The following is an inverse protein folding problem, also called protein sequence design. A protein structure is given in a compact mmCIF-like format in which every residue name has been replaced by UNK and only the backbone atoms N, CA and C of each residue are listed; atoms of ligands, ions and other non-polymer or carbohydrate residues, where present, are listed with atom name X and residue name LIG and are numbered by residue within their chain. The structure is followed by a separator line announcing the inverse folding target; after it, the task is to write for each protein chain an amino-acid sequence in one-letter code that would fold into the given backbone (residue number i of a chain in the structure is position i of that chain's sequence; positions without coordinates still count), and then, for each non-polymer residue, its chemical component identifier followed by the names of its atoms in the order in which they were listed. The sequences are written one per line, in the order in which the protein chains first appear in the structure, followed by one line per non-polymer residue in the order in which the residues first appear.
data_IF_452165616781
#
_entry.id   IF_452165616781
#
_cell.length_a   1.000
_cell.length_b   1.000
_cell.length_c   1.000
_cell.angle_alpha   90.00
_cell.angle_beta   90.00
_cell.angle_gamma   90.00
#
_symmetry.space_group_name_H-M   'P 1'
#
loop_
_entity.id
_entity.type
_entity.pdbx_description
1 polymer ?
#
# COMPACT_ATOMS: atom_id res chain seq x y z
N UNK A 1 -4.24 -5.52 -34.05
CA UNK A 1 -4.98 -3.94 -33.06
C UNK A 1 -5.61 -5.09 -32.51
N UNK A 2 -6.12 -5.21 -30.73
CA UNK A 2 -6.90 -5.50 -30.03
C UNK A 2 -7.92 -5.02 -30.32
N UNK A 3 -8.74 -6.32 -30.26
CA UNK A 3 -10.70 -6.18 -31.02
C UNK A 3 -11.30 -6.08 -29.54
N UNK A 4 -11.36 -5.06 -29.02
CA UNK A 4 -12.16 -5.56 -28.03
C UNK A 4 -14.16 -5.47 -28.15
N UNK A 5 -14.78 -6.05 -27.54
CA UNK A 5 -15.82 -6.59 -27.38
C UNK A 5 -16.53 -5.15 -27.27
N UNK A 6 -18.04 -5.07 -27.61
CA UNK A 6 -18.88 -3.80 -27.49
C UNK A 6 -19.43 -3.26 -26.04
N UNK A 7 -19.12 -4.82 -25.32
CA UNK A 7 -19.74 -4.44 -23.90
C UNK A 7 -18.74 -5.53 -22.93
N UNK A 8 -18.54 -5.50 -21.98
CA UNK A 8 -18.06 -6.49 -20.82
C UNK A 8 -18.93 -7.74 -20.72
N UNK A 9 -18.39 -9.03 -20.20
CA UNK A 9 -19.38 -9.96 -20.25
C UNK A 9 -19.46 -9.74 -18.51
N UNK A 10 -20.36 -10.64 -18.06
CA UNK A 10 -20.84 -10.04 -16.61
C UNK A 10 -19.32 -10.40 -16.03
N UNK A 11 -18.74 -11.20 -15.44
CA UNK A 11 -17.63 -12.13 -14.74
C UNK A 11 -17.79 -12.12 -13.52
N UNK A 12 -17.36 -12.05 -12.35
CA UNK A 12 -17.13 -12.45 -10.93
C UNK A 12 -17.13 -10.99 -10.11
N UNK A 13 -17.55 -10.97 -9.23
CA UNK A 13 -17.11 -10.04 -7.83
C UNK A 13 -15.87 -10.67 -7.05
N UNK A 14 -15.74 -11.42 -7.27
CA UNK A 14 -14.19 -12.46 -6.42
C UNK A 14 -13.29 -12.90 -7.68
N UNK A 15 -12.07 -12.84 -7.78
CA UNK A 15 -11.58 -12.07 -6.12
C UNK A 15 -11.53 -10.33 -6.84
N UNK A 16 -11.34 -9.73 -5.89
CA UNK A 16 -10.69 -8.21 -5.86
C UNK A 16 -9.66 -8.06 -6.82
N UNK A 17 -9.91 -6.88 -7.83
CA UNK A 17 -8.73 -6.47 -8.45
C UNK A 17 -8.89 -7.02 -9.96
N UNK A 18 -7.83 -7.16 -10.91
CA UNK A 18 -7.51 -7.74 -12.13
C UNK A 18 -7.05 -8.86 -12.45
N UNK A 19 -8.29 -9.94 -12.67
CA UNK A 19 -7.65 -11.36 -12.30
C UNK A 19 -7.71 -12.20 -14.00
N UNK A 20 -6.10 -12.16 -14.55
CA UNK A 20 -6.64 -12.79 -15.88
C UNK A 20 -6.12 -14.95 -15.52
N UNK A 21 -7.24 -15.48 -16.11
CA UNK A 21 -7.56 -16.83 -16.12
C UNK A 21 -6.98 -17.28 -17.34
N UNK A 22 -6.27 -16.76 -18.36
CA UNK A 22 -6.18 -17.91 -19.44
C UNK A 22 -7.04 -17.59 -20.63
N UNK A 23 -8.24 -17.18 -20.52
CA UNK A 23 -9.20 -16.77 -21.59
C UNK A 23 -9.60 -15.32 -21.68
N UNK A 24 -9.10 -14.45 -20.92
CA UNK A 24 -9.49 -13.31 -20.25
C UNK A 24 -9.49 -12.41 -18.94
N UNK A 25 -9.89 -11.13 -19.04
CA UNK A 25 -9.41 -11.07 -17.74
C UNK A 25 -10.68 -10.10 -16.94
N UNK A 26 -11.01 -10.98 -15.67
CA UNK A 26 -11.75 -10.41 -14.72
C UNK A 26 -11.72 -9.06 -13.79
N UNK A 27 -12.12 -8.12 -13.82
CA UNK A 27 -12.48 -6.91 -13.25
C UNK A 27 -13.47 -6.75 -11.96
N UNK A 28 -13.17 -6.94 -10.91
CA UNK A 28 -13.93 -6.53 -9.68
C UNK A 28 -13.44 -5.43 -8.75
N UNK A 29 -14.16 -4.56 -8.47
CA UNK A 29 -14.03 -3.08 -7.15
C UNK A 29 -14.99 -2.27 -6.81
N UNK A 30 -14.54 -2.72 -5.44
CA UNK A 30 -15.60 -1.91 -4.13
C UNK A 30 -16.03 -1.09 -4.09
N UNK A 31 -17.05 -0.11 -4.63
CA UNK A 31 -17.69 1.27 -3.86
C UNK A 31 -19.11 0.52 -3.67
N UNK A 32 -19.98 1.09 -2.31
CA UNK A 32 -20.85 1.02 -1.93
C UNK A 32 -21.80 2.20 -2.75
N UNK A 33 -21.26 3.37 -2.59
CA UNK A 33 -21.77 4.67 -2.97
C UNK A 33 -22.05 5.28 -4.58
N UNK A 34 -20.99 4.79 -5.69
CA UNK A 34 -21.10 4.24 -7.10
C UNK A 34 -22.37 4.26 -7.55
N UNK A 35 -22.53 4.96 -8.61
CA UNK A 35 -24.00 5.10 -9.26
C UNK A 35 -23.40 4.02 -10.83
N UNK A 36 -22.06 4.62 -10.71
CA UNK A 36 -21.47 3.48 -12.34
C UNK A 36 -20.05 3.34 -11.98
N UNK A 37 -19.53 2.53 -12.54
CA UNK A 37 -18.09 2.21 -12.95
C UNK A 37 -17.54 2.35 -14.62
N UNK A 38 -17.00 3.23 -14.52
CA UNK A 38 -16.33 2.51 -16.17
C UNK A 38 -14.38 2.41 -15.77
N UNK A 39 -14.09 0.99 -16.28
CA UNK A 39 -13.12 0.38 -16.65
C UNK A 39 -12.70 1.34 -17.84
N UNK A 40 -11.51 2.04 -17.68
CA UNK A 40 -10.48 2.41 -18.80
C UNK A 40 -9.21 1.79 -19.35
N UNK A 41 -9.49 1.75 -20.30
CA UNK A 41 -8.01 0.81 -21.51
C UNK A 41 -7.29 1.45 -22.11
N UNK A 42 -5.74 1.46 -21.82
CA UNK A 42 -5.09 2.14 -22.42
C UNK A 42 -4.25 1.92 -22.93
N UNK A 43 -3.43 2.68 -24.38
CA UNK A 43 -2.46 1.93 -25.29
C UNK A 43 -1.10 1.48 -24.64
N UNK A 44 -0.51 0.53 -24.80
CA UNK A 44 1.04 -0.04 -23.97
C UNK A 44 1.69 1.04 -23.52
N UNK A 45 1.78 2.30 -24.28
CA UNK A 45 2.82 3.55 -23.58
C UNK A 45 1.71 4.24 -22.55
N UNK A 46 0.32 3.80 -22.15
CA UNK A 46 -0.28 4.53 -20.97
C UNK A 46 -0.79 6.02 -21.00
N UNK A 47 -0.73 6.73 -22.70
CA UNK A 47 -0.52 7.93 -22.78
C UNK A 47 -2.31 8.22 -23.08
N UNK A 48 -2.94 7.09 -24.23
CA UNK A 48 -3.86 7.31 -24.25
C UNK A 48 -5.48 5.77 -24.24
N UNK A 49 -6.53 6.94 -23.77
CA UNK A 49 -7.33 5.75 -23.64
C UNK A 49 -7.42 4.95 -24.79
N UNK A 50 -7.83 4.01 -25.02
CA UNK A 50 -8.38 3.40 -26.56
C UNK A 50 -9.63 2.80 -26.34
N UNK A 51 -9.94 2.48 -25.07
CA UNK A 51 -11.51 2.28 -24.71
C UNK A 51 -11.62 2.06 -23.66
N UNK A 52 -13.55 2.52 -23.56
CA UNK A 52 -13.85 2.47 -22.44
C UNK A 52 -15.36 1.55 -22.05
N UNK A 53 -15.29 1.07 -20.83
CA UNK A 53 -16.54 0.02 -20.60
C UNK A 53 -16.78 0.33 -19.32
N UNK A 54 -18.16 0.60 -19.27
CA UNK A 54 -19.32 0.67 -17.56
C UNK A 54 -19.04 -1.19 -17.24
N UNK A 55 -18.94 -1.62 -15.89
CA UNK A 55 -18.69 -2.50 -15.57
C UNK A 55 -20.40 -3.05 -15.44
N UNK A 56 -20.91 -4.16 -15.89
CA UNK A 56 -22.13 -4.43 -15.88
C UNK A 56 -22.81 -4.75 -14.68
N UNK A 57 -22.32 -5.62 -14.00
CA UNK A 57 -22.78 -6.02 -12.64
C UNK A 57 -22.33 -5.78 -11.74
N UNK A 58 -23.17 -5.67 -10.31
CA UNK A 58 -22.89 -5.06 -9.28
C UNK A 58 -23.45 -6.44 -8.23
N UNK A 59 -22.50 -7.01 -7.31
CA UNK A 59 -22.72 -7.93 -6.30
C UNK A 59 -22.26 -7.43 -5.09
N UNK A 60 -22.70 -7.56 -3.60
CA UNK A 60 -22.39 -7.11 -2.54
C UNK A 60 -21.33 -6.36 -2.67
N UNK A 61 -22.19 -4.87 -3.59
CA UNK A 61 -21.30 -3.99 -3.42
C UNK A 61 -19.47 -3.51 -4.18
N UNK A 62 -19.59 -5.03 -4.63
CA UNK A 62 -18.17 -4.70 -5.98
C UNK A 62 -18.93 -5.02 -7.66
N UNK A 63 -18.54 -3.82 -8.03
CA UNK A 63 -18.46 -3.77 -9.57
C UNK A 63 -17.53 -4.85 -10.19
N UNK A 64 -18.25 -5.27 -11.19
CA UNK A 64 -17.48 -6.20 -11.99
C UNK A 64 -18.08 -6.30 -13.40
N UNK A 65 -16.76 -7.13 -14.18
CA UNK A 65 -16.96 -7.72 -15.40
C UNK A 65 -16.01 -8.32 -15.79
N UNK A 66 -15.98 -8.88 -17.34
CA UNK A 66 -15.07 -9.50 -17.75
C UNK A 66 -14.43 -9.41 -19.37
N UNK A 67 -13.45 -8.98 -19.05
CA UNK A 67 -12.68 -8.92 -20.78
C UNK A 67 -11.52 -10.16 -21.55
N UNK A 68 -13.33 -10.66 -22.38
CA UNK A 68 -12.45 -11.50 -23.28
C UNK A 68 -10.94 -11.45 -23.98
N UNK A 69 -10.28 -12.39 -24.24
CA UNK A 69 -8.90 -12.01 -25.16
C UNK A 69 -8.15 -10.94 -24.20
N UNK A 70 -8.31 -10.32 -23.49
CA UNK A 70 -7.56 -9.49 -22.32
C UNK A 70 -6.47 -10.15 -21.68
N UNK A 71 -4.94 -9.62 -21.80
CA UNK A 71 -3.99 -10.67 -21.42
C UNK A 71 -2.71 -9.78 -20.48
N UNK A 72 -2.12 -9.94 -19.94
CA UNK A 72 -1.40 -9.47 -18.73
C UNK A 72 -0.51 -8.89 -19.45
N UNK A 73 -0.36 -7.57 -19.00
CA UNK A 73 0.37 -6.32 -19.81
C UNK A 73 -1.01 -4.67 -20.37
N UNK A 74 -2.04 -5.47 -19.84
CA UNK A 74 -3.35 -4.59 -20.35
C UNK A 74 -2.85 -3.42 -19.26
N UNK A 75 -3.14 -2.32 -19.74
CA UNK A 75 -2.85 -0.81 -18.48
C UNK A 75 -4.58 -0.94 -18.55
N UNK A 76 -4.90 -0.42 -17.54
CA UNK A 76 -6.28 0.28 -17.36
C UNK A 76 -6.09 1.42 -16.12
N UNK A 77 -7.26 1.40 -15.69
CA UNK A 77 -7.71 2.54 -14.26
C UNK A 77 -9.46 2.29 -14.40
N UNK A 78 -9.99 3.58 -13.09
CA UNK A 78 -11.33 3.42 -13.16
C UNK A 78 -11.84 5.11 -13.21
N UNK A 79 -13.15 5.13 -13.49
CA UNK A 79 -13.83 6.23 -13.32
C UNK A 79 -15.18 6.07 -13.02
N UNK A 80 -15.31 6.84 -11.08
CA UNK A 80 -16.36 6.16 -10.87
C UNK A 80 -17.04 7.58 -10.72
N UNK A 81 -18.16 7.39 -10.95
CA UNK A 81 -19.63 8.62 -10.86
C UNK A 81 -20.51 7.97 -9.86
N UNK A 82 -21.19 9.23 -9.40
CA UNK A 82 -21.68 9.34 -7.81
C UNK A 82 -21.86 10.45 -7.16
N UNK A 83 -22.72 10.92 -6.01
CA UNK A 83 -22.58 12.20 -5.68
C UNK A 83 -21.23 13.04 -5.44
N UNK A 84 -21.38 13.83 -5.92
CA UNK A 84 -20.19 14.95 -5.10
C UNK A 84 -20.94 16.17 -4.52
N UNK A 85 -21.06 15.84 -3.16
CA UNK A 85 -21.71 15.82 -2.12
C UNK A 85 -19.99 16.07 -0.75
N UNK A 86 -19.26 17.09 -1.23
CA UNK A 86 -17.92 16.90 -0.38
C UNK A 86 -18.65 17.28 0.86
N UNK A 87 -19.89 18.10 1.84
CA UNK A 87 -20.69 18.00 3.03
C UNK A 87 -20.52 16.97 3.49
N UNK A 88 -21.01 15.56 3.13
CA UNK A 88 -21.32 14.58 3.19
C UNK A 88 -20.28 13.13 3.36
N UNK A 89 -19.23 13.87 2.80
CA UNK A 89 -18.08 13.10 2.03
C UNK A 89 -17.68 12.33 1.21
N UNK A 90 -19.11 12.70 0.24
CA UNK A 90 -18.86 11.92 -1.37
C UNK A 90 -18.34 12.97 -1.93
N UNK A 91 -17.16 12.36 -2.83
CA UNK A 91 -16.35 12.65 -3.42
C UNK A 91 -15.82 12.34 -4.47
N UNK A 92 -17.39 11.91 -5.42
CA UNK A 92 -17.09 11.08 -6.76
C UNK A 92 -16.55 12.03 -8.04
N UNK A 93 -15.68 12.07 -8.70
CA UNK A 93 -15.91 12.90 -9.77
C UNK A 93 -15.33 11.97 -11.06
N UNK A 94 -16.01 11.26 -11.82
CA UNK A 94 -15.68 10.87 -13.13
C UNK A 94 -14.02 11.74 -14.11
N UNK A 95 -14.06 12.94 -13.77
CA UNK A 95 -12.76 13.10 -14.82
C UNK A 95 -11.55 13.06 -14.43
N UNK A 96 -11.72 12.60 -12.87
CA UNK A 96 -10.30 11.43 -12.12
C UNK A 96 -10.64 10.38 -12.56
N UNK A 97 -9.13 9.87 -13.14
CA UNK A 97 -8.48 8.61 -13.21
C UNK A 97 -8.17 7.84 -11.73
N UNK A 98 -8.42 7.14 -11.90
CA UNK A 98 -8.32 5.90 -10.77
C UNK A 98 -7.59 4.89 -10.54
N UNK A 99 -6.56 4.36 -9.91
CA UNK A 99 -6.39 3.43 -9.83
C UNK A 99 -6.56 2.41 -9.03
N UNK A 100 -6.89 1.28 -9.67
CA UNK A 100 -7.51 0.15 -8.95
C UNK A 100 -6.73 -0.38 -7.59
N UNK A 101 -7.12 -0.10 -6.09
CA UNK A 101 -6.72 -0.53 -5.03
C UNK A 101 -6.31 -1.64 -5.03
N UNK A 102 -6.62 -2.24 -5.52
CA UNK A 102 -5.97 -3.91 -5.82
C UNK A 102 -4.63 -4.32 -6.77
N UNK A 103 -4.57 -2.86 -7.81
CA UNK A 103 -3.50 -3.58 -8.58
C UNK A 103 -2.56 -4.16 -7.69
N UNK A 104 -1.38 -5.07 -8.65
CA UNK A 104 -0.38 -5.57 -8.36
C UNK A 104 0.90 -4.98 -8.78
N UNK A 105 0.68 -4.54 -9.98
CA UNK A 105 1.92 -3.31 -10.27
C UNK A 105 1.26 -2.09 -11.06
N UNK A 106 2.14 -0.85 -11.19
CA UNK A 106 1.78 0.41 -11.76
C UNK A 106 3.03 0.48 -12.84
N UNK A 107 2.25 0.90 -14.14
CA UNK A 107 3.11 1.83 -14.78
C UNK A 107 3.10 3.23 -15.38
N UNK A 108 3.97 3.95 -14.84
CA UNK A 108 4.59 5.36 -15.33
C UNK A 108 4.61 5.84 -13.87
N UNK A 109 5.00 7.14 -13.88
CA UNK A 109 4.89 7.89 -12.68
C UNK A 109 4.03 8.79 -12.28
N UNK A 110 3.50 9.30 -11.59
CA UNK A 110 2.43 10.49 -11.05
C UNK A 110 3.28 11.67 -11.62
N UNK A 111 2.12 12.46 -12.61
CA UNK A 111 2.93 14.00 -13.40
C UNK A 111 2.16 14.91 -12.22
N UNK A 112 2.62 15.26 -11.01
CA UNK A 112 1.93 16.57 -10.75
C UNK A 112 1.49 17.66 -11.29
N UNK A 113 0.06 18.36 -11.38
CA UNK A 113 -0.98 19.02 -12.20
C UNK A 113 -2.22 19.30 -10.92
N UNK A 114 -2.86 20.39 -11.32
CA UNK A 114 -3.92 20.85 -10.17
C UNK A 114 -5.08 19.17 -10.87
N UNK A 115 -5.02 19.29 -11.66
CA UNK A 115 -5.94 18.17 -12.92
C UNK A 115 -6.22 16.85 -11.69
N UNK A 116 -5.27 16.43 -11.23
CA UNK A 116 -4.73 15.19 -9.94
C UNK A 116 -5.96 15.46 -8.94
N UNK A 117 -6.46 16.91 -8.59
CA UNK A 117 -7.21 17.24 -7.71
C UNK A 117 -8.93 17.32 -7.91
N UNK A 118 -10.00 16.56 -7.34
CA UNK A 118 -11.20 16.31 -7.34
C UNK A 118 -11.86 18.35 -7.55
N UNK A 119 -11.36 18.77 -6.72
CA UNK A 119 -11.40 20.34 -6.64
C UNK A 119 -10.24 20.96 -7.64
N UNK A 120 -11.21 22.40 -7.86
CA UNK A 120 -10.12 23.76 -8.28
C UNK A 120 -9.20 23.72 -7.15
N UNK A 121 -8.09 24.12 -7.28
CA UNK A 121 -7.07 24.66 -6.34
C UNK A 121 -7.46 26.18 -5.99
N UNK A 122 -7.67 27.06 -7.20
CA UNK A 122 -8.22 28.45 -7.21
C UNK A 122 -8.99 28.38 -6.88
N UNK A 123 -10.26 28.26 -6.84
CA UNK A 123 -11.42 27.97 -6.29
C UNK A 123 -11.51 28.95 -4.90
N UNK A 124 -12.15 29.98 -4.77
CA UNK A 124 -12.79 30.49 -3.24
C UNK A 124 -13.64 29.70 -2.63
N UNK A 125 -14.12 28.60 -2.98
CA UNK A 125 -15.22 27.29 -2.66
C UNK A 125 -14.08 26.52 -2.23
N UNK A 126 -13.28 26.42 -2.67
CA UNK A 126 -11.60 25.30 -2.11
C UNK A 126 -12.03 24.23 -2.60
N UNK A 127 -12.30 22.72 -1.76
CA UNK A 127 -12.67 21.63 -1.93
C UNK A 127 -14.08 21.28 -2.42
N UNK A 128 -15.12 22.35 -2.17
CA UNK A 128 -16.18 22.21 -2.44
C UNK A 128 -16.77 22.41 -3.67
N UNK A 129 -15.68 22.88 -4.38
CA UNK A 129 -15.73 22.97 -5.56
C UNK A 129 -15.14 21.75 -6.53
N UNK A 130 -16.06 21.87 -7.77
CA UNK A 130 -15.47 20.22 -8.82
C UNK A 130 -15.02 20.85 -10.29
N UNK A 131 -14.04 20.04 -10.31
CA UNK A 131 -12.52 20.12 -11.28
C UNK A 131 -13.15 19.24 -12.20
N UNK A 132 -13.32 19.80 -13.51
CA UNK A 132 -13.82 19.05 -14.81
C UNK A 132 -12.25 18.64 -15.45
N UNK A 133 -11.40 18.59 -15.25
CA UNK A 133 -9.88 18.52 -15.89
C UNK A 133 -9.85 16.85 -15.97
N UNK A 134 -9.57 16.31 -17.04
CA UNK A 134 -9.17 14.88 -17.23
C UNK A 134 -7.69 14.68 -16.41
N UNK A 135 -8.01 14.05 -15.45
CA UNK A 135 -6.73 13.81 -14.44
C UNK A 135 -5.51 12.07 -14.90
N UNK A 136 -6.09 11.53 -16.34
CA UNK A 136 -5.53 10.67 -17.02
C UNK A 136 -3.79 10.99 -17.87
N UNK A 137 -3.68 12.30 -18.05
CA UNK A 137 -2.13 12.15 -18.15
C UNK A 137 -1.21 11.96 -17.01
N UNK A 138 -1.73 12.65 -15.79
CA UNK A 138 -0.80 12.62 -14.97
C UNK A 138 -1.03 11.35 -13.90
N UNK A 139 -1.86 10.60 -14.13
CA UNK A 139 -2.01 9.59 -13.02
C UNK A 139 -1.55 8.50 -13.75
N UNK A 140 -0.63 7.19 -12.76
CA UNK A 140 -0.09 6.04 -13.29
C UNK A 140 -0.97 5.03 -13.57
N UNK A 141 -1.17 4.12 -14.40
CA UNK A 141 -2.10 2.65 -15.02
C UNK A 141 -1.67 1.50 -14.23
N UNK A 142 -2.72 1.11 -13.56
CA UNK A 142 -3.00 -0.35 -13.16
C UNK A 142 -2.47 -1.14 -14.31
N UNK A 143 -1.76 -2.32 -14.10
CA UNK A 143 -1.32 -3.44 -15.01
C UNK A 143 -1.83 -4.53 -14.87
N UNK A 144 -2.16 -5.10 -15.60
CA UNK A 144 -2.80 -6.67 -15.70
C UNK A 144 -1.70 -7.38 -15.61
N UNK A 145 -1.61 -8.14 -14.20
CA UNK A 145 0.02 -8.96 -13.94
C UNK A 145 -0.32 -10.83 -14.19
N UNK A 146 0.60 -11.24 -14.75
CA UNK A 146 0.48 -12.61 -14.44
C UNK A 146 1.20 -12.98 -13.16
N UNK A 147 0.75 -13.58 -12.19
CA UNK A 147 1.40 -13.95 -11.23
C UNK A 147 2.24 -14.86 -10.80
N UNK A 148 1.65 -16.22 -12.01
CA UNK A 148 3.11 -17.07 -11.75
C UNK A 148 4.50 -17.18 -11.83
N UNK A 149 4.78 -17.95 -10.82
CA UNK A 149 6.61 -17.73 -10.48
C UNK A 149 6.83 -18.74 -9.70
N UNK A 150 8.06 -19.81 -9.83
CA UNK A 150 8.52 -20.84 -9.60
C UNK A 150 9.24 -20.51 -8.28
N UNK A 151 8.80 -20.48 -7.20
CA UNK A 151 9.57 -20.49 -6.10
C UNK A 151 10.77 -21.90 -5.72
N UNK A 152 10.28 -23.41 -6.74
CA UNK A 152 11.37 -24.60 -6.41
C UNK A 152 10.88 -24.71 -4.87
N UNK A 153 12.51 -25.01 -3.98
CA UNK A 153 12.17 -25.83 -3.26
C UNK A 153 12.58 -24.61 -2.17
N UNK A 154 11.77 -23.39 -2.08
CA UNK A 154 11.57 -22.34 -1.11
C UNK A 154 10.84 -22.69 -0.27
N UNK A 155 11.93 -22.11 1.23
CA UNK A 155 11.29 -22.32 2.18
C UNK A 155 11.59 -21.20 3.33
N UNK A 156 10.63 -20.13 3.90
CA UNK A 156 10.51 -19.74 4.91
C UNK A 156 11.37 -20.01 5.92
N UNK A 157 12.67 -19.22 6.42
CA UNK A 157 13.73 -19.70 7.25
C UNK A 157 12.86 -20.10 8.94
N UNK A 158 12.24 -19.23 9.14
CA UNK A 158 11.30 -19.29 10.68
C UNK A 158 12.40 -19.54 11.60
N UNK A 159 13.16 -18.31 12.03
CA UNK A 159 14.22 -18.03 13.12
C UNK A 159 13.00 -17.94 14.04
N UNK A 160 13.37 -18.66 15.06
CA UNK A 160 12.88 -18.00 16.58
C UNK A 160 12.96 -16.76 16.92
N UNK A 161 12.16 -16.02 17.37
CA UNK A 161 12.66 -14.71 18.17
C UNK A 161 13.46 -14.86 19.16
N UNK A 162 13.72 -15.62 19.93
CA UNK A 162 15.27 -15.67 20.73
C UNK A 162 16.38 -15.84 19.96
N UNK A 163 16.43 -15.82 19.14
CA UNK A 163 17.20 -15.60 17.81
C UNK A 163 17.29 -15.09 16.87
N UNK A 164 16.34 -13.74 16.90
CA UNK A 164 16.53 -13.07 15.61
C UNK A 164 16.97 -11.66 16.57
N UNK A 165 17.94 -10.96 14.93
CA UNK A 165 18.51 -10.11 14.84
C UNK A 165 17.81 -9.21 13.84
N UNK A 166 17.04 -8.31 13.86
CA UNK A 166 16.63 -7.42 13.24
C UNK A 166 17.62 -6.09 12.36
N UNK A 167 17.97 -6.14 11.17
CA UNK A 167 18.52 -5.13 10.68
C UNK A 167 17.31 -4.34 9.51
N UNK A 168 16.95 -2.98 10.28
CA UNK A 168 16.25 -1.92 9.46
C UNK A 168 17.41 -1.88 8.39
N UNK A 169 16.45 -1.44 6.80
CA UNK A 169 17.34 -1.10 5.86
C UNK A 169 16.29 -0.87 4.44
N UNK A 170 17.03 0.38 4.20
CA UNK A 170 16.29 1.10 2.85
C UNK A 170 16.69 0.65 1.86
N UNK A 171 15.60 0.04 1.37
CA UNK A 171 16.30 -0.85 0.11
C UNK A 171 16.88 -0.40 -0.95
N UNK A 172 16.51 1.11 -1.43
CA UNK A 172 17.33 1.80 -2.02
C UNK A 172 18.81 2.23 -1.36
N UNK A 173 18.92 2.87 -0.26
CA UNK A 173 20.49 2.80 0.43
C UNK A 173 21.41 2.43 0.45
N UNK A 174 20.61 0.58 1.16
CA UNK A 174 21.58 -0.28 1.21
C UNK A 174 22.77 -0.35 0.40
N UNK A 175 22.63 -0.70 -1.19
CA UNK A 175 23.42 -0.72 -2.81
C UNK A 175 23.40 0.51 -3.30
N UNK A 176 23.01 1.93 -2.94
CA UNK A 176 22.84 2.87 -3.75
C UNK A 176 24.35 3.20 -4.56
N UNK A 177 25.63 3.15 -3.39
CA UNK A 177 26.86 3.46 -3.45
C UNK A 177 27.93 2.06 -4.03
N UNK A 178 27.40 1.11 -3.98
CA UNK A 178 28.33 -0.29 -4.18
C UNK A 178 28.34 -0.37 -5.52
N UNK A 179 30.27 0.26 -5.90
CA UNK A 179 30.94 0.30 -7.27
C UNK A 179 30.25 -1.45 -8.13
N UNK A 180 30.49 -2.13 -7.54
CA UNK A 180 30.63 -3.56 -7.81
C UNK A 180 29.19 -3.85 -9.18
N UNK A 181 28.14 -3.28 -8.52
CA UNK A 181 26.66 -3.46 -8.95
C UNK A 181 26.80 -2.58 -10.20
N UNK A 182 26.16 -3.10 -11.44
CA UNK A 182 25.66 -1.92 -12.36
C UNK A 182 24.54 -0.94 -12.01
N UNK A 183 25.04 0.35 -12.70
CA UNK A 183 24.00 1.45 -12.20
C UNK A 183 22.73 1.62 -12.24
N UNK A 184 21.55 0.36 -13.18
CA UNK A 184 21.36 -0.29 -12.93
C UNK A 184 20.17 -0.94 -12.08
N UNK A 185 20.99 -2.17 -11.24
CA UNK A 185 21.09 -2.45 -10.21
C UNK A 185 21.07 -1.92 -8.62
N UNK A 186 21.85 -1.01 -8.94
CA UNK A 186 21.56 -0.55 -7.49
C UNK A 186 20.50 0.37 -6.56
N UNK A 187 20.60 -0.17 -5.51
CA UNK A 187 19.20 0.53 -4.83
C UNK A 187 17.75 -0.48 -5.61
N UNK A 188 17.79 -1.08 -6.27
CA UNK A 188 16.84 -2.28 -6.42
C UNK A 188 17.15 -3.44 -6.05
N UNK A 189 15.89 -4.05 -6.07
CA UNK A 189 15.64 -5.63 -5.67
C UNK A 189 16.67 -6.47 -6.21
N UNK A 190 16.70 -6.37 -7.78
CA UNK A 190 18.58 -6.89 -8.10
C UNK A 190 19.43 -7.10 -7.11
N UNK A 191 19.76 -5.90 -6.64
CA UNK A 191 20.81 -5.64 -5.98
C UNK A 191 20.66 -6.16 -4.59
N UNK A 192 19.53 -6.37 -3.58
CA UNK A 192 19.14 -6.71 -2.92
C UNK A 192 19.39 -9.13 -2.84
N UNK A 193 19.23 -9.31 -4.01
CA UNK A 193 19.60 -10.27 -4.60
C UNK A 193 20.89 -10.78 -4.70
N UNK A 194 21.60 -9.75 -5.01
CA UNK A 194 23.64 -10.07 -5.00
C UNK A 194 24.21 -10.91 -3.91
N UNK A 195 25.00 -11.87 -4.81
CA UNK A 195 25.66 -12.57 -3.85
C UNK A 195 26.78 -11.49 -2.53
N UNK A 196 27.16 -11.04 -3.05
CA UNK A 196 28.29 -10.24 -2.59
C UNK A 196 27.74 -9.18 -1.41
N UNK A 197 26.23 -8.86 -1.62
CA UNK A 197 25.12 -8.30 -0.22
C UNK A 197 24.78 -9.12 0.27
N UNK A 198 24.40 -10.41 0.11
CA UNK A 198 24.22 -11.27 1.16
C UNK A 198 25.17 -12.08 1.80
N UNK A 199 26.32 -12.03 1.40
CA UNK A 199 27.59 -12.25 2.16
C UNK A 199 28.05 -11.51 3.03
N UNK A 200 27.70 -9.95 3.25
CA UNK A 200 27.98 -8.91 3.48
C UNK A 200 26.65 -9.23 4.87
N UNK A 201 25.53 -9.63 4.55
CA UNK A 201 24.73 -9.73 5.70
C UNK A 201 25.07 -10.93 6.68
N UNK A 202 25.61 -11.77 5.95
CA UNK A 202 26.03 -13.05 6.52
C UNK A 202 26.64 -12.79 7.60
N UNK A 203 28.12 -12.11 7.02
CA UNK A 203 28.92 -11.58 7.84
C UNK A 203 28.85 -10.87 9.16
N UNK A 204 27.93 -9.96 8.74
CA UNK A 204 26.83 -8.88 9.70
C UNK A 204 26.52 -9.67 11.07
N UNK A 205 26.12 -11.23 10.78
CA UNK A 205 25.03 -11.79 11.72
C UNK A 205 24.13 -11.38 12.01
N UNK A 206 23.56 -10.72 11.11
CA UNK A 206 21.80 -10.58 11.06
C UNK A 206 20.83 -11.56 10.90
N UNK A 207 19.81 -12.12 11.19
CA UNK A 207 18.67 -13.29 10.98
C UNK A 207 17.83 -12.33 10.23
N UNK A 208 17.55 -11.78 10.21
CA UNK A 208 15.99 -10.90 9.69
C UNK A 208 16.72 -9.47 9.08
N UNK A 209 15.98 -9.22 7.98
CA UNK A 209 16.33 -7.96 7.21
C UNK A 209 14.36 -7.29 7.68
N UNK A 210 14.80 -6.40 8.20
CA UNK A 210 13.45 -5.76 7.92
C UNK A 210 13.65 -4.21 6.80
N UNK A 211 12.57 -4.10 5.64
CA UNK A 211 12.80 -3.30 4.38
C UNK A 211 12.00 -2.38 5.05
N UNK A 212 12.08 -1.01 4.96
CA UNK A 212 11.68 0.43 4.70
C UNK A 212 10.69 0.13 3.94
N UNK A 213 9.18 1.07 3.70
CA UNK A 213 8.23 0.76 2.60
C UNK A 213 8.42 0.56 1.12
N UNK A 214 8.08 -0.79 1.45
CA UNK A 214 8.30 -0.78 -0.51
C UNK A 214 7.04 -1.07 -1.19
N UNK A 215 6.05 -1.35 -0.93
CA UNK A 215 4.47 -0.36 -1.62
C UNK A 215 4.64 0.63 -2.20
N UNK A 216 3.73 0.57 -3.76
CA UNK A 216 3.74 1.22 -4.37
C UNK A 216 3.25 2.83 -3.46
N UNK A 217 4.14 4.22 -3.41
CA UNK A 217 3.92 4.89 -2.66
C UNK A 217 4.39 5.95 -3.67
N UNK A 218 3.54 7.46 -3.75
CA UNK A 218 4.16 8.80 -4.10
C UNK A 218 5.20 9.63 -3.78
N UNK A 219 5.68 10.16 -4.45
CA UNK A 219 6.50 11.29 -4.33
C UNK A 219 5.84 12.91 -4.12
N UNK A 220 5.47 13.50 -2.90
CA UNK A 220 4.63 14.55 -2.18
C UNK A 220 4.91 15.49 -2.80
N UNK A 221 3.70 16.34 -3.79
CA UNK A 221 3.95 17.32 -4.33
C UNK A 221 4.72 18.25 -3.62
N UNK A 222 4.58 18.62 -2.73
CA UNK A 222 5.49 19.88 -1.61
C UNK A 222 6.68 19.68 -1.37
N UNK A 223 7.07 18.36 -1.37
CA UNK A 223 8.53 17.89 -1.42
C UNK A 223 9.17 18.27 -3.02
N UNK A 224 8.39 17.61 -3.52
CA UNK A 224 8.66 18.02 -5.35
C UNK A 224 8.93 19.73 -5.67
N UNK A 225 8.16 20.31 -4.72
CA UNK A 225 7.91 21.61 -5.67
C UNK A 225 9.43 22.69 -4.68
N UNK A 226 9.61 21.94 -3.91
CA UNK A 226 10.90 22.28 -2.75
C UNK A 226 12.52 21.70 -3.67
N UNK A 227 12.10 20.70 -4.34
CA UNK A 227 13.57 19.81 -5.05
C UNK A 227 13.84 18.49 -4.49
N UNK A 228 12.53 17.75 -3.71
CA UNK A 228 13.51 16.97 -2.79
C UNK A 228 11.91 15.62 -2.91
N UNK A 229 12.41 14.76 -2.26
CA UNK A 229 11.45 13.37 -2.89
C UNK A 229 11.32 12.58 -1.38
N UNK A 230 10.06 12.17 -1.94
CA UNK A 230 10.12 10.97 -0.37
C UNK A 230 10.94 10.16 -0.50
N UNK A 231 11.92 9.75 0.40
CA UNK A 231 12.88 9.27 0.51
C UNK A 231 12.17 7.59 0.74
N UNK A 232 11.67 7.77 2.51
CA UNK A 232 11.88 6.61 3.20
C UNK A 232 10.09 5.72 2.55
N UNK A 233 9.09 5.93 2.06
CA UNK A 233 7.51 5.85 1.46
C UNK A 233 6.66 5.64 2.24
N UNK A 234 6.84 6.27 3.47
CA UNK A 234 5.58 6.27 4.13
C UNK A 234 4.48 7.25 3.40
N UNK A 235 3.82 6.94 2.41
CA UNK A 235 2.63 7.31 1.83
C UNK A 235 2.19 6.58 0.13
N UNK A 236 1.61 5.42 1.29
CA UNK A 236 1.26 4.71 0.32
C UNK A 236 0.12 5.21 -0.85
N UNK A 237 -0.04 4.51 -2.41
CA UNK A 237 -1.15 4.47 -2.99
C UNK A 237 -1.57 2.98 -3.59
N UNK A 238 -0.70 2.29 -3.48
CA UNK A 238 -0.83 0.89 -3.96
C UNK A 238 -0.60 -0.26 -2.95
N UNK A 239 -1.38 -1.07 -2.03
CA UNK A 239 -0.78 -1.73 -1.22
C UNK A 239 -0.35 -3.06 -1.67
N UNK A 240 -0.68 -3.41 -3.05
CA UNK A 240 -0.58 -4.77 -3.84
C UNK A 240 0.92 -4.61 -4.59
N UNK A 241 1.36 -3.29 -5.11
CA UNK A 241 2.01 -3.49 -6.04
C UNK A 241 3.61 -2.73 -5.33
N UNK A 242 4.18 -3.60 -5.47
CA UNK A 242 6.15 -2.82 -5.22
C UNK A 242 5.81 -1.70 -5.92
N UNK A 243 6.99 -0.96 -5.16
CA UNK A 243 7.29 0.22 -5.61
C UNK A 243 7.87 0.45 -6.89
N UNK A 244 7.46 0.75 -7.84
CA UNK A 244 8.46 1.22 -9.20
C UNK A 244 9.84 1.60 -9.49
N UNK A 245 10.20 2.09 -8.23
CA UNK A 245 11.71 2.89 -8.61
C UNK A 245 12.87 1.73 -8.35
N UNK A 246 12.32 0.62 -7.25
CA UNK A 246 13.10 -0.36 -7.21
C UNK A 246 12.92 -1.73 -7.60
N UNK A 247 12.58 -1.76 -8.98
CA UNK A 247 12.35 -2.56 -9.89
C UNK A 247 13.88 -2.14 -10.75
N UNK A 248 14.70 -2.64 -10.83
CA UNK A 248 15.47 -2.23 -12.49
C UNK A 248 14.57 -2.50 -13.51
N UNK A 249 14.14 -3.77 -13.85
CA UNK A 249 13.32 -3.75 -14.73
C UNK A 249 11.74 -3.82 -14.98
N UNK A 250 11.54 -3.03 -13.97
CA UNK A 250 9.82 -2.97 -13.97
C UNK A 250 9.39 -4.67 -13.67
N UNK A 251 9.74 -5.63 -13.17
CA UNK A 251 9.16 -6.76 -13.08
C UNK A 251 8.63 -6.81 -11.44
N UNK A 252 7.40 -7.36 -11.01
CA UNK A 252 7.74 -7.79 -9.84
C UNK A 252 8.56 -9.21 -9.34
N UNK A 253 8.77 -9.82 -10.50
CA UNK A 253 9.27 -11.20 -9.89
C UNK A 253 11.07 -10.26 -9.49
N UNK A 254 11.56 -9.54 -9.33
CA UNK A 254 12.45 -9.28 -8.55
C UNK A 254 12.31 -9.41 -7.55
N UNK A 255 11.24 -8.93 -6.67
CA UNK A 255 10.82 -8.82 -5.15
C UNK A 255 11.12 -10.21 -4.54
N UNK A 256 10.37 -11.17 -5.76
CA UNK A 256 10.38 -12.97 -5.61
C UNK A 256 12.16 -13.38 -5.76
N UNK A 257 12.60 -13.12 -6.26
CA UNK A 257 13.95 -13.43 -6.78
C UNK A 257 14.67 -13.10 -5.65
N UNK A 258 14.51 -12.00 -4.97
CA UNK A 258 15.59 -11.04 -3.97
C UNK A 258 14.98 -11.99 -2.66
N UNK A 259 13.78 -12.41 -2.47
CA UNK A 259 13.72 -12.97 -0.75
C UNK A 259 13.79 -14.23 -1.11
N UNK A 260 13.44 -15.11 -2.10
CA UNK A 260 14.37 -16.55 -2.28
C UNK A 260 15.59 -16.51 -2.50
N UNK A 261 16.59 -15.77 -2.49
CA UNK A 261 18.10 -15.46 -2.74
C UNK A 261 18.51 -15.20 -1.15
N UNK A 262 17.56 -14.79 -0.34
CA UNK A 262 18.05 -14.45 1.07
C UNK A 262 17.53 -15.59 2.08
N UNK A 263 15.99 -16.04 1.57
CA UNK A 263 15.83 -17.48 2.35
C UNK A 263 16.69 -18.22 1.86
N UNK A 264 17.07 -18.69 0.37
CA UNK A 264 18.20 -19.97 0.40
C UNK A 264 19.82 -19.84 1.50
N UNK A 265 19.72 -18.26 1.60
CA UNK A 265 21.01 -18.14 2.92
C UNK A 265 20.67 -17.83 4.10
N UNK A 266 19.09 -18.58 4.96
CA UNK A 266 18.68 -18.55 5.92
C UNK A 266 18.66 -17.08 6.40
N UNK A 267 18.09 -15.99 5.41
CA UNK A 267 17.81 -14.49 5.99
C UNK A 267 16.46 -14.22 5.78
N UNK A 268 15.66 -14.20 6.77
CA UNK A 268 14.08 -13.79 6.46
C UNK A 268 14.04 -12.63 5.94
N UNK A 269 12.58 -11.67 5.87
CA UNK A 269 12.29 -10.76 5.30
C UNK A 269 11.03 -10.28 6.35
N UNK A 270 11.21 -9.19 6.63
CA UNK A 270 10.46 -8.30 7.28
C UNK A 270 9.74 -7.05 6.69
N UNK A 271 8.24 -7.02 6.36
CA UNK A 271 8.25 -5.53 5.45
C UNK A 271 7.43 -4.42 5.96
N UNK A 272 7.91 -3.29 6.66
CA UNK A 272 7.43 -1.97 6.63
C UNK A 272 6.28 -1.67 6.35
N UNK A 273 5.29 -1.40 6.98
CA UNK A 273 3.86 -1.52 6.11
C UNK A 273 3.26 -0.12 6.94
N UNK A 274 2.58 0.12 5.65
CA UNK A 274 1.64 1.57 6.11
C UNK A 274 0.47 0.87 5.51
N UNK A 275 -0.95 0.63 6.79
CA UNK A 275 -2.40 1.17 6.19
C UNK A 275 -2.83 2.09 7.43
N UNK A 276 -2.44 2.29 7.88
CA UNK A 276 -2.98 3.67 8.67
C UNK A 276 -3.44 4.97 8.24
N UNK A 277 -2.86 5.56 6.92
CA UNK A 277 -3.02 6.67 6.15
C UNK A 277 -2.74 6.18 4.34
N UNK A 278 -2.83 7.04 3.64
CA UNK A 278 -2.70 6.72 2.32
C UNK A 278 -2.23 8.23 1.42
N UNK A 279 -1.98 8.26 0.98
CA UNK A 279 -1.22 9.27 -0.12
C UNK A 279 -2.27 10.46 -0.55
N UNK A 280 -3.75 10.03 -0.62
CA UNK A 280 -4.45 11.04 -0.54
C UNK A 280 -4.97 12.44 0.01
N UNK A 281 -3.70 12.45 1.40
CA UNK A 281 -3.77 13.55 2.46
C UNK A 281 -5.26 13.85 2.64
N UNK A 282 -5.30 14.93 2.88
CA UNK A 282 -6.72 15.50 3.98
C UNK A 282 -7.57 15.90 2.75
N UNK A 283 -8.74 16.74 2.94
CA UNK A 283 -9.81 16.82 1.95
C UNK A 283 -9.30 17.58 0.73
N UNK A 284 -7.97 18.47 0.88
CA UNK A 284 -7.21 19.08 0.42
C UNK A 284 -6.17 18.53 -0.63
N UNK A 285 -6.04 17.46 0.06
CA UNK A 285 -5.30 16.33 -1.04
C UNK A 285 -5.81 16.07 -2.62
N UNK A 286 -5.11 15.10 -2.94
CA UNK A 286 -5.39 14.50 -4.62
C UNK A 286 -6.21 13.91 -4.36
N UNK A 287 -7.10 13.42 -6.00
CA UNK A 287 -7.81 12.23 -5.89
C UNK A 287 -7.52 11.58 -7.23
N UNK A 288 -6.82 9.90 -6.72
CA UNK A 288 -5.71 9.56 -7.17
C UNK A 288 -6.44 7.78 -7.39
N UNK A 289 -7.19 7.46 -6.33
CA UNK A 289 -7.82 5.73 -5.94
C UNK A 289 -9.12 6.06 -5.02
N UNK A 290 -8.92 5.81 -3.59
CA UNK A 290 -9.88 5.33 -2.85
C UNK A 290 -11.08 6.96 -2.48
N UNK A 291 -10.79 7.91 -2.37
CA UNK A 291 -11.15 8.93 -2.34
C UNK A 291 -12.18 8.98 -3.77
N UNK A 292 -11.57 8.91 -4.94
CA UNK A 292 -12.57 8.73 -5.90
C UNK A 292 -13.47 7.97 -6.24
N UNK A 293 -13.17 6.43 -5.43
CA UNK A 293 -13.89 5.41 -5.88
C UNK A 293 -15.08 5.17 -4.45
N UNK A 294 -14.44 5.28 -3.26
CA UNK A 294 -15.71 5.70 -2.11
C UNK A 294 -15.51 6.06 -1.07
N UNK A 295 -14.90 7.50 -0.88
CA UNK A 295 -14.79 8.37 0.43
C UNK A 295 -15.18 8.51 1.73
N UNK A 296 -16.41 8.17 1.93
CA UNK A 296 -17.29 7.80 2.87
C UNK A 296 -16.97 6.15 3.31
N UNK A 297 -16.48 5.06 2.41
CA UNK A 297 -16.12 3.96 2.79
C UNK A 297 -14.64 3.62 3.32
N UNK A 298 -13.42 4.24 2.64
CA UNK A 298 -12.12 4.12 2.70
C UNK A 298 -11.82 5.06 3.76
N UNK A 299 -11.94 6.31 4.49
CA UNK A 299 -11.41 7.25 4.90
C UNK A 299 -12.37 7.24 6.49
N UNK A 300 -11.65 7.47 7.28
CA UNK A 300 -12.56 7.91 8.94
C UNK A 300 -13.42 9.06 8.33
N UNK A 301 -14.22 9.55 8.52
CA UNK A 301 -15.29 10.37 8.60
C UNK A 301 -15.21 11.67 9.99
N UNK A 302 -14.61 12.67 10.19
CA UNK A 302 -15.15 13.23 11.87
C UNK A 302 -16.54 13.54 11.49
N UNK A 303 -17.53 12.82 12.81
CA UNK A 303 -18.82 12.57 12.49
C UNK A 303 -19.75 14.26 12.79
N UNK A 304 -20.30 14.29 12.81
CA UNK A 304 -21.26 15.44 12.37
C UNK A 304 -20.46 16.39 11.34
N UNK A 305 -19.56 16.69 10.77
CA UNK A 305 -18.86 16.86 9.80
C UNK A 305 -17.91 16.09 9.09
N UNK A 306 -18.88 15.16 8.19
CA UNK A 306 -18.26 14.33 7.05
C UNK A 306 -17.81 15.37 5.96
N UNK A 307 -17.21 16.40 5.44
CA UNK A 307 -16.27 17.00 4.68
C UNK A 307 -15.05 16.77 5.15
N UNK A 308 -14.57 16.77 6.76
CA UNK A 308 -13.25 16.40 7.22
C UNK A 308 -13.00 15.32 7.18
N UNK A 309 -11.75 15.02 6.82
CA UNK A 309 -11.35 13.25 7.64
C UNK A 309 -10.61 13.46 9.52
N UNK A 310 -10.79 12.13 10.12
CA UNK A 310 -9.71 12.17 10.81
C UNK A 310 -8.51 12.00 10.66
N UNK A 311 -7.97 12.62 11.54
CA UNK A 311 -6.52 13.03 10.86
C UNK A 311 -5.59 12.16 12.48
N UNK A 312 -5.99 10.62 13.03
CA UNK A 312 -4.94 10.11 13.62
C UNK A 312 -3.41 10.08 13.48
N UNK A 313 -2.96 10.11 12.31
CA UNK A 313 -1.85 9.57 11.76
C UNK A 313 -0.99 10.84 11.46
N UNK A 314 -1.28 12.42 11.70
CA UNK A 314 -0.46 13.17 10.76
C UNK A 314 -0.71 13.34 9.55
N UNK A 315 -1.33 12.58 8.85
CA UNK A 315 -0.80 12.37 6.90
C UNK A 315 -1.97 12.94 6.59
N UNK A 316 -2.81 13.30 6.70
CA UNK A 316 -4.30 14.20 6.79
C UNK A 316 -5.34 13.14 6.51
N UNK A 317 -5.39 11.91 6.56
CA UNK A 317 -6.28 10.95 6.55
C UNK A 317 -5.86 9.39 7.75
N UNK A 318 -7.28 9.17 8.11
CA UNK A 318 -6.81 7.72 8.62
C UNK A 318 -7.87 6.74 7.84
N UNK A 319 -7.19 5.69 7.27
CA UNK A 319 -8.28 4.60 6.36
C UNK A 319 -8.95 4.04 7.36
N UNK A 320 -10.08 3.54 7.34
CA UNK A 320 -11.73 2.94 7.87
C UNK A 320 -11.25 1.38 8.23
N UNK A 321 -10.43 0.90 9.20
CA UNK A 321 -10.90 -0.13 9.22
C UNK A 321 -12.00 -1.09 9.90
N UNK A 322 -12.45 -0.30 10.67
CA UNK A 322 -13.72 -0.61 11.12
C UNK A 322 -15.21 -0.94 9.67
N UNK A 323 -14.16 -0.36 8.72
CA UNK A 323 -15.41 -1.01 7.10
C UNK A 323 -14.88 -2.46 6.80
N UNK A 324 -16.01 -3.55 6.86
CA UNK A 324 -15.21 -4.81 6.55
C UNK A 324 -14.64 -4.78 4.88
N UNK A 325 -14.90 -4.10 4.10
CA UNK A 325 -14.51 -4.63 2.59
C UNK A 325 -13.18 -3.60 2.83
N UNK A 326 -12.76 -2.56 3.70
CA UNK A 326 -11.12 -1.94 4.02
C UNK A 326 -10.67 -3.25 4.71
N UNK A 327 -11.02 -3.43 5.95
CA UNK A 327 -10.63 -4.26 6.42
C UNK A 327 -10.17 -5.36 5.61
N UNK A 328 -11.18 -6.07 4.75
CA UNK A 328 -10.32 -6.91 3.77
C UNK A 328 -9.47 -6.88 3.19
N UNK A 329 -9.82 -5.65 2.14
CA UNK A 329 -8.18 -5.01 1.57
C UNK A 329 -6.74 -5.20 2.23
N UNK A 330 -6.81 -4.73 3.73
CA UNK A 330 -5.57 -4.67 4.22
C UNK A 330 -5.60 -6.34 4.21
N UNK A 331 -6.28 -7.33 4.93
CA UNK A 331 -5.95 -8.19 5.68
C UNK A 331 -5.40 -9.29 4.23
N UNK A 332 -5.91 -8.96 2.61
CA UNK A 332 -5.80 -9.81 1.70
C UNK A 332 -4.80 -8.87 0.81
N UNK A 333 -3.92 -7.61 1.15
CA UNK A 333 -2.89 -7.51 0.94
C UNK A 333 -1.61 -7.93 1.61
N UNK A 334 -1.85 -8.26 3.15
CA UNK A 334 -1.07 -9.21 3.81
C UNK A 334 -0.90 -10.52 3.39
N UNK A 335 -2.08 -10.86 3.36
CA UNK A 335 -2.15 -11.92 2.58
C UNK A 335 -1.13 -12.27 1.11
N UNK A 336 -1.32 -11.42 0.15
CA UNK A 336 -0.75 -11.61 -1.16
C UNK A 336 0.78 -11.29 -0.84
N UNK A 337 1.27 -10.43 0.74
CA UNK A 337 2.69 -10.34 0.70
C UNK A 337 3.34 -11.62 1.36
N UNK A 338 2.74 -12.50 2.30
CA UNK A 338 2.87 -13.43 2.66
C UNK A 338 2.74 -14.92 1.85
N UNK A 339 1.88 -14.73 1.16
CA UNK A 339 1.63 -16.59 -0.04
C UNK A 339 2.63 -15.84 -1.15
N UNK A 340 1.88 -14.59 -2.16
CA UNK A 340 2.67 -14.44 -3.19
C UNK A 340 4.16 -14.37 -3.26
N UNK A 341 4.74 -13.04 -2.27
CA UNK A 341 5.97 -12.93 -2.24
C UNK A 341 6.79 -13.65 -1.21
N UNK A 342 6.37 -14.90 -0.17
CA UNK A 342 6.95 -15.66 0.69
C UNK A 342 7.68 -14.38 1.90
N UNK A 343 6.98 -13.36 2.80
CA UNK A 343 6.98 -12.69 3.28
C UNK A 343 7.11 -12.75 4.12
N UNK A 344 7.98 -12.94 5.87
CA UNK A 344 8.08 -13.59 6.22
C UNK A 344 7.45 -13.03 8.28
N UNK A 345 7.54 -11.44 7.75
CA UNK A 345 6.64 -11.00 8.54
C UNK A 345 6.13 -9.11 8.64
N UNK A 346 5.56 -8.75 9.24
CA UNK A 346 5.65 -7.44 9.14
C UNK A 346 5.74 -6.47 9.93
N UNK A 347 6.23 -5.34 9.75
CA UNK A 347 6.49 -3.65 10.86
C UNK A 347 5.36 -2.94 10.38
N UNK A 348 4.59 -2.65 11.12
CA UNK A 348 3.00 -1.73 11.18
C UNK A 348 3.43 -0.70 11.83
N UNK A 349 3.56 0.35 10.64
CA UNK A 349 3.68 1.56 11.25
C UNK A 349 2.75 2.43 11.52
N UNK A 350 2.52 3.30 12.34
CA UNK A 350 1.67 3.59 13.62
C UNK A 350 0.57 2.97 14.12
N UNK A 351 0.91 1.35 14.46
CA UNK A 351 0.01 0.29 14.38
C UNK A 351 -0.97 0.32 15.33
N UNK A 352 -1.22 1.60 16.61
CA UNK A 352 -2.23 1.90 17.35
C UNK A 352 -3.78 2.85 16.42
N UNK A 353 -3.31 3.53 14.87
CA UNK A 353 -4.47 3.60 14.83
C UNK A 353 -5.24 2.69 13.90
N UNK A 354 -4.85 1.20 13.96
CA UNK A 354 -5.13 0.50 13.11
C UNK A 354 -5.92 -0.33 13.77
N UNK A 355 -5.66 -0.06 15.49
CA UNK A 355 -6.54 -0.46 16.33
C UNK A 355 -7.47 0.68 16.97
N UNK A 356 -8.06 1.54 15.80
CA UNK A 356 -8.47 2.22 16.61
C UNK A 356 -10.09 2.68 16.00
N UNK A 357 -11.37 2.05 17.07
CA UNK A 357 -13.01 1.86 16.61
C UNK A 357 -13.14 3.22 17.05
N UNK A 358 -14.42 3.66 16.66
CA UNK A 358 -15.19 5.10 17.27
C UNK A 358 -15.09 5.50 18.55
N UNK A 359 -14.41 4.43 19.15
CA UNK A 359 -14.53 5.15 20.83
C UNK A 359 -13.12 5.09 21.30
N UNK A 360 -12.07 4.67 20.34
CA UNK A 360 -10.72 4.71 20.59
C UNK A 360 -9.63 3.91 19.93
N UNK A 361 -8.64 3.35 20.96
CA UNK A 361 -7.89 2.34 20.69
C UNK A 361 -8.40 1.01 21.26
N UNK A 362 -8.40 -0.03 20.52
CA UNK A 362 -9.44 -1.55 20.85
C UNK A 362 -8.10 -2.96 20.59
N UNK A 363 -7.94 -3.36 21.50
CA UNK A 363 -7.05 -4.59 21.45
C UNK A 363 -7.93 -5.76 21.08
N UNK A 364 -9.07 -5.41 21.04
CA UNK A 364 -9.85 -6.34 20.37
C UNK A 364 -10.90 -5.61 19.11
N UNK A 365 -10.12 -5.21 18.41
CA UNK A 365 -10.75 -4.56 17.87
C UNK A 365 -10.82 -5.31 16.26
N UNK A 366 -11.68 -5.03 15.28
CA UNK A 366 -11.72 -6.45 14.38
C UNK A 366 -10.73 -6.56 13.51
N UNK A 367 -9.73 -5.61 13.00
CA UNK A 367 -8.19 -6.05 12.54
C UNK A 367 -7.92 -6.65 13.12
N UNK A 368 -7.42 -6.40 14.54
CA UNK A 368 -6.56 -7.54 15.22
C UNK A 368 -7.13 -8.82 15.59
N UNK A 369 -8.29 -8.90 15.53
CA UNK A 369 -9.13 -10.29 15.82
C UNK A 369 -8.97 -11.04 14.12
N UNK A 370 -9.24 -10.56 13.33
CA UNK A 370 -9.24 -11.09 12.02
C UNK A 370 -8.05 -11.72 11.48
N UNK A 371 -6.59 -10.87 12.37
CA UNK A 371 -5.12 -10.92 11.61
C UNK A 371 -5.23 -12.03 12.54
N UNK A 372 -5.24 -12.12 14.17
CA UNK A 372 -4.88 -13.27 14.94
C UNK A 372 -5.71 -14.94 14.92
N UNK A 373 -6.79 -14.70 13.82
CA UNK A 373 -7.49 -15.71 13.41
C UNK A 373 -6.98 -16.33 12.10
N UNK A 374 -6.60 -15.70 11.30
CA UNK A 374 -5.92 -15.87 9.95
C UNK A 374 -4.92 -17.04 9.87
N UNK A 375 -5.24 -18.26 9.39
CA UNK A 375 -4.51 -19.28 9.45
C UNK A 375 -2.69 -18.92 8.91
N UNK A 376 -2.96 -17.95 7.94
CA UNK A 376 -1.69 -18.00 7.24
C UNK A 376 -0.85 -16.66 7.88
N UNK A 377 -1.29 -15.70 8.17
CA UNK A 377 -1.08 -14.28 8.63
C UNK A 377 -0.70 -14.50 10.74
N UNK A 378 -1.42 -15.03 11.33
CA UNK A 378 -1.02 -15.99 12.62
C UNK A 378 0.70 -16.30 12.53
N UNK A 379 0.79 -16.95 12.07
CA UNK A 379 1.97 -17.59 11.53
C UNK A 379 3.24 -16.84 11.32
N UNK A 380 2.88 -15.46 11.39
CA UNK A 380 4.30 -14.48 10.69
C UNK A 380 4.94 -13.74 12.10
N UNK A 381 6.16 -13.08 11.98
CA UNK A 381 6.36 -12.10 12.60
C UNK A 381 5.42 -10.94 12.50
N UNK A 382 4.92 -10.18 13.94
CA UNK A 382 3.91 -9.22 13.25
C UNK A 382 4.91 -8.38 14.60
N UNK A 383 5.25 -6.82 14.10
CA UNK A 383 5.99 -5.73 15.00
C UNK A 383 5.15 -5.00 14.79
N UNK A 384 5.03 -4.12 15.74
CA UNK A 384 3.81 -3.10 16.03
C UNK A 384 4.87 -1.64 16.47
N UNK A 385 4.72 -0.36 15.71
CA UNK A 385 5.18 1.13 16.46
C UNK A 385 3.70 1.18 16.77
N UNK A 386 3.96 0.88 18.19
CA UNK A 386 2.65 0.83 19.06
C UNK A 386 1.84 2.10 19.60
N UNK A 387 2.56 3.30 18.72
CA UNK A 387 1.72 4.66 19.46
C UNK A 387 1.46 5.08 17.88
N UNK A 388 0.59 6.40 17.98
CA UNK A 388 0.22 7.34 16.92
C UNK A 388 -0.14 8.80 17.68
N UNK A 389 0.03 9.87 16.44
CA UNK A 389 -0.07 11.36 17.49
C UNK A 389 -1.62 11.52 17.80
N UNK A 390 -2.26 10.52 17.24
CA UNK A 390 -3.88 10.95 17.83
C UNK A 390 -3.64 10.97 19.40
N UNK A 391 -4.93 11.46 20.11
CA UNK A 391 -5.58 11.90 21.13
C UNK A 391 -5.70 9.74 22.12
N UNK A 392 -4.96 9.92 23.15
CA UNK A 392 -4.83 8.07 23.15
C UNK A 392 -3.94 7.44 22.45
N UNK A 393 -2.95 7.99 21.94
CA UNK A 393 -2.18 7.11 20.51
C UNK A 393 -1.25 6.68 21.06
N UNK A 394 -0.64 6.21 22.35
CA UNK A 394 0.46 5.70 23.02
C UNK A 394 0.39 4.30 23.95
N UNK A 395 0.18 3.42 22.75
CA UNK A 395 -0.20 2.16 23.46
C UNK A 395 0.59 0.83 23.73
N UNK A 396 2.06 1.45 24.41
CA UNK A 396 2.84 0.30 24.51
C UNK A 396 2.54 -0.81 25.69
N UNK A 397 2.71 -1.89 24.97
CA UNK A 397 2.54 -2.85 26.08
C UNK A 397 1.20 -3.51 25.86
N UNK A 398 0.09 -2.54 24.67
CA UNK A 398 -1.31 -2.82 24.48
C UNK A 398 -1.77 -3.89 23.70
N UNK A 399 -0.81 -3.62 22.68
CA UNK A 399 -1.45 -5.13 21.32
C UNK A 399 -1.44 -6.28 21.80
N UNK A 400 -2.37 -6.93 21.25
CA UNK A 400 -2.51 -7.97 21.46
C UNK A 400 -1.71 -9.65 21.64
N UNK A 401 -1.66 -10.24 22.21
CA UNK A 401 -0.59 -11.68 22.23
C UNK A 401 -0.56 -11.50 20.60
N UNK A 402 0.84 -11.68 20.22
CA UNK A 402 1.22 -12.39 18.82
C UNK A 402 2.04 -11.20 18.82
N UNK A 403 2.15 -10.11 19.29
CA UNK A 403 2.67 -9.04 18.34
C UNK A 403 4.03 -8.89 19.49
N UNK A 404 5.19 -8.36 18.40
CA UNK A 404 6.10 -7.87 19.11
C UNK A 404 6.20 -6.14 19.16
N UNK A 405 6.66 -5.45 19.64
CA UNK A 405 6.81 -3.50 19.75
C UNK A 405 7.87 -3.58 19.65
N UNK A 406 7.95 -2.15 19.03
CA UNK A 406 9.06 -1.20 19.58
C UNK A 406 9.13 -0.35 20.37
N UNK A 407 10.35 -0.62 21.14
CA UNK A 407 10.27 -0.24 22.58
C UNK A 407 10.89 1.30 22.74
N UNK A 408 10.27 2.36 22.30
CA UNK A 408 10.65 3.36 22.58
C UNK A 408 11.45 4.29 24.11
N UNK A 409 11.20 3.08 25.50
CA UNK A 409 11.39 3.56 26.62
C UNK A 409 12.82 2.57 26.50
N UNK A 410 13.19 1.61 26.21
CA UNK A 410 14.60 1.48 25.75
C UNK A 410 15.52 2.07 25.30
N UNK A 411 14.61 2.58 24.00
CA UNK A 411 15.63 3.08 23.03
C UNK A 411 16.07 4.69 24.27
N UNK A 412 15.05 5.54 24.50
CA UNK A 412 15.52 6.60 25.46
C UNK A 412 16.16 6.58 26.66
N UNK A 413 15.47 5.62 27.47
CA UNK A 413 15.97 4.85 28.67
C UNK A 413 17.76 5.07 28.29
N UNK A 414 18.66 4.11 27.47
CA UNK A 414 19.58 3.75 26.79
C UNK A 414 20.63 4.36 26.82
N UNK A 415 19.55 5.59 25.74
CA UNK A 415 20.37 6.89 25.12
C UNK A 415 20.53 7.84 26.29
N UNK A 416 19.79 8.08 27.18
CA UNK A 416 19.78 9.17 28.19
C UNK A 416 21.04 8.35 29.36
N UNK A 417 21.09 7.00 29.54
CA UNK A 417 22.08 6.68 30.49
C UNK A 417 23.31 7.15 29.80
N UNK A 418 23.61 6.66 28.53
CA UNK A 418 24.83 6.54 28.02
C UNK A 418 25.68 8.78 27.53
N UNK A 419 24.56 9.06 27.61
CA UNK A 419 24.77 10.17 27.70
C UNK A 419 24.62 11.48 29.06
N UNK A 420 24.60 10.30 30.15
CA UNK A 420 24.57 11.06 31.63
C UNK A 420 23.77 11.70 32.47
N UNK A 421 22.88 11.13 31.72
CA UNK A 421 21.76 11.44 32.87
C UNK A 421 21.69 10.61 34.29
N UNK A 422 21.46 11.62 35.20
CA UNK A 422 20.58 10.80 36.38
C UNK A 422 19.53 9.99 36.70
N UNK A 423 19.77 8.65 37.34
CA UNK A 423 18.54 7.95 38.01
C UNK A 423 18.10 7.10 36.73
N UNK A 424 18.74 6.87 35.70
CA UNK A 424 18.64 5.77 34.56
C UNK A 424 19.07 4.31 35.13
N UNK A 425 19.67 4.31 36.34
CA UNK A 425 20.14 2.69 36.49
C UNK A 425 19.08 1.87 36.96
N UNK A 426 18.06 1.99 36.90
CA UNK A 426 16.90 1.18 37.73
C UNK A 426 16.08 0.51 36.03
N UNK A 427 15.98 2.05 35.65
CA UNK A 427 15.37 1.70 34.35
C UNK A 427 16.00 0.90 33.15
N UNK A 428 16.86 0.42 33.54
CA UNK A 428 17.97 -0.26 32.31
C UNK A 428 18.10 -1.64 33.37
N UNK A 429 17.97 -1.96 34.52
CA UNK A 429 18.18 -3.21 35.28
C UNK A 429 16.94 -4.14 35.18
#
# INVERSE_FOLDING_TARGET
MMRFPARLMRGASAPLGATWDGLGVNFAVFSANALRIDLCIFDPSGRREIARFELPERTDEVWHGYLPDARPGLLYGYRAYGPYEPLRGHRFNPHKLLVDPYARALQGQLRWSDSLFGYRISSPRGDLSIDRRDSAPGVPKSVVTNEAFNWGDDRLPRIPWERTVIMEAHLRGLSMRRSELTPVERGTFRALADPLLIDHLLRLGITTLELMPIQAFVKDRFLLERGLTNYWGYNTLAFFAPHAAYLAEGSPHEVRTAIRRLHAAGIEVILDVVYNHTCEGSELGPTLCYRGLDNASYYRLVPEDERHMINDTGCGNTLNLSHPRVLQMVMDSLRHWAVDFHVDGFRFDLCSTLGRESYGFDQNCGFFDVLRQDPVLSNLKLIAEPWDPGPGGYQLGNHPPGFAEWNDRFRDTVRRFWRGDGLQRGDLA
#
